data_IF_914747797467
#
_entry.id   IF_914747797467
#
_cell.length_a   1.000
_cell.length_b   1.000
_cell.length_c   1.000
_cell.angle_alpha   90.00
_cell.angle_beta   90.00
_cell.angle_gamma   90.00
#
_symmetry.space_group_name_H-M   'P 1'
#
loop_
_entity.id
_entity.type
_entity.pdbx_description
1 polymer ?
#
# COMPACT_ATOMS: atom_id res chain seq x y z
N UNK A 1 -25.29 2.99 20.21
CA UNK A 1 -25.11 3.09 19.03
C UNK A 1 -23.62 4.05 19.74
N UNK A 2 -22.79 3.92 18.33
CA UNK A 2 -21.62 4.65 18.35
C UNK A 2 -21.88 6.52 18.33
N UNK A 3 -21.53 7.36 19.22
CA UNK A 3 -21.19 8.53 18.84
C UNK A 3 -19.94 9.46 18.16
N UNK A 4 -20.19 10.17 16.90
CA UNK A 4 -19.20 10.81 16.21
C UNK A 4 -18.77 11.87 16.75
N UNK A 5 -19.30 12.19 17.82
CA UNK A 5 -18.51 13.59 18.49
C UNK A 5 -17.36 13.13 19.44
N UNK A 6 -17.42 11.80 20.04
CA UNK A 6 -16.51 11.02 21.20
C UNK A 6 -15.17 10.78 20.86
N UNK A 7 -14.35 10.66 20.74
CA UNK A 7 -13.43 10.02 20.20
C UNK A 7 -13.14 8.58 20.40
N UNK A 8 -12.77 7.38 19.50
CA UNK A 8 -13.00 6.14 19.74
C UNK A 8 -11.47 6.10 20.43
N UNK A 9 -11.61 4.77 20.87
CA UNK A 9 -10.23 3.67 21.41
C UNK A 9 -9.99 2.83 20.84
N UNK A 10 -8.93 2.60 19.88
CA UNK A 10 -8.71 1.24 19.37
C UNK A 10 -7.55 0.33 21.05
N UNK A 11 -8.18 -1.04 20.94
CA UNK A 11 -7.46 -1.27 21.44
C UNK A 11 -6.81 -2.55 20.69
N UNK A 12 -5.56 -2.90 20.51
CA UNK A 12 -4.58 -3.78 19.84
C UNK A 12 -4.11 -4.94 20.37
N UNK A 13 -4.55 -6.13 20.18
CA UNK A 13 -3.66 -7.40 20.29
C UNK A 13 -3.34 -8.03 19.61
N UNK A 14 -2.07 -8.56 19.46
CA UNK A 14 -1.51 -9.70 18.95
C UNK A 14 -0.84 -10.71 19.39
N UNK A 15 -0.83 -11.73 19.04
CA UNK A 15 -0.64 -13.18 19.58
C UNK A 15 0.48 -13.83 18.14
N UNK A 16 0.84 -14.98 18.77
CA UNK A 16 1.71 -15.76 18.06
C UNK A 16 1.11 -16.49 16.59
N UNK A 17 -0.97 -16.94 16.79
CA UNK A 17 -1.42 -17.56 16.01
C UNK A 17 -2.41 -16.41 15.34
N UNK A 18 -2.77 -15.53 16.16
CA UNK A 18 -4.37 -14.18 16.09
C UNK A 18 -3.86 -12.65 16.35
N UNK A 19 -4.19 -12.43 15.37
CA UNK A 19 -4.56 -10.47 15.53
C UNK A 19 -6.17 -10.20 15.80
N UNK A 20 -6.32 -9.01 17.16
CA UNK A 20 -7.62 -8.91 17.60
C UNK A 20 -7.21 -7.72 18.33
N UNK A 21 -8.36 -6.86 17.63
CA UNK A 21 -8.46 -5.46 18.21
C UNK A 21 -10.40 -5.53 18.59
N UNK A 22 -9.94 -3.92 19.44
CA UNK A 22 -11.28 -3.66 20.40
C UNK A 22 -11.58 -2.35 20.53
N UNK A 23 -12.58 -2.04 19.75
CA UNK A 23 -12.92 -0.64 19.40
C UNK A 23 -13.94 -0.09 20.21
N UNK A 24 -13.45 0.91 21.25
CA UNK A 24 -14.29 1.38 22.57
C UNK A 24 -14.75 2.84 22.43
N UNK A 25 -15.69 3.28 22.99
CA UNK A 25 -15.99 4.59 23.20
C UNK A 25 -16.13 4.69 24.74
N UNK A 26 -16.04 5.95 25.07
CA UNK A 26 -16.51 6.52 26.61
C UNK A 26 -17.86 7.11 26.37
N UNK A 27 -18.62 6.89 27.22
CA UNK A 27 -20.39 7.24 26.76
C UNK A 27 -20.47 7.40 28.86
N UNK A 28 -21.76 8.25 28.53
CA UNK A 28 -21.86 8.66 29.57
C UNK A 28 -23.55 7.74 29.73
N UNK A 29 -23.29 6.65 30.98
CA UNK A 29 -23.74 5.76 31.65
C UNK A 29 -24.17 6.29 32.62
N UNK A 30 -25.67 6.88 33.59
CA UNK A 30 -26.04 6.92 35.22
C UNK A 30 -24.95 7.82 35.40
N UNK A 31 -24.97 9.03 34.93
CA UNK A 31 -23.81 10.43 34.61
C UNK A 31 -22.67 9.78 35.58
N UNK A 32 -21.78 8.69 34.99
CA UNK A 32 -20.86 8.65 35.22
C UNK A 32 -20.54 7.81 33.40
N UNK A 33 -18.86 8.14 33.28
CA UNK A 33 -18.43 7.84 32.14
C UNK A 33 -17.59 6.58 32.50
N UNK A 34 -18.21 5.72 31.39
CA UNK A 34 -18.25 4.12 31.23
C UNK A 34 -17.74 3.73 29.89
N UNK A 35 -16.83 3.05 29.82
CA UNK A 35 -15.99 2.97 28.35
C UNK A 35 -16.57 1.74 28.02
N UNK A 36 -17.37 1.68 26.86
CA UNK A 36 -18.05 0.82 26.11
C UNK A 36 -17.53 0.31 25.10
N UNK A 37 -17.76 -1.69 24.45
CA UNK A 37 -17.11 -1.72 23.64
C UNK A 37 -18.50 -1.44 22.35
N UNK A 38 -17.49 -1.05 21.01
CA UNK A 38 -18.54 -0.80 19.92
C UNK A 38 -18.24 -2.01 19.05
N UNK A 39 -17.24 -2.56 18.83
CA UNK A 39 -16.89 -3.48 17.92
C UNK A 39 -15.69 -4.34 18.27
N UNK A 40 -15.90 -5.93 17.98
CA UNK A 40 -14.47 -6.76 18.31
C UNK A 40 -14.23 -7.05 16.76
N UNK A 41 -12.98 -7.42 16.00
CA UNK A 41 -11.91 -7.87 15.32
C UNK A 41 -10.95 -8.76 15.75
N UNK A 42 -11.38 -9.79 14.79
CA UNK A 42 -10.02 -10.82 15.01
C UNK A 42 -9.82 -11.89 13.71
N UNK A 43 -8.81 -11.87 13.71
CA UNK A 43 -8.50 -12.83 12.40
C UNK A 43 -7.45 -13.59 12.91
N UNK A 44 -6.67 -14.76 12.28
CA UNK A 44 -5.84 -15.94 12.00
C UNK A 44 -4.51 -15.57 11.20
N UNK A 45 -3.30 -15.60 11.90
CA UNK A 45 -2.13 -15.47 10.85
C UNK A 45 -2.26 -16.44 9.69
N UNK A 46 -1.76 -15.85 8.55
CA UNK A 46 -1.55 -16.68 7.44
C UNK A 46 -0.23 -16.92 7.28
N UNK A 47 -0.12 -18.37 6.89
CA UNK A 47 1.36 -18.92 7.28
C UNK A 47 2.52 -18.11 6.34
N UNK A 48 1.83 -17.23 5.75
CA UNK A 48 3.19 -16.60 4.89
C UNK A 48 3.53 -15.26 6.31
N UNK A 49 2.26 -14.69 6.94
CA UNK A 49 2.89 -13.45 7.71
C UNK A 49 3.74 -14.12 8.93
N UNK A 50 3.72 -15.56 9.49
CA UNK A 50 4.25 -16.11 10.40
C UNK A 50 5.51 -16.21 10.27
N UNK A 51 6.10 -15.61 8.85
CA UNK A 51 7.39 -15.63 8.69
C UNK A 51 7.89 -14.13 9.54
N UNK A 52 7.03 -13.47 9.67
CA UNK A 52 7.28 -11.74 9.82
C UNK A 52 7.65 -11.61 11.79
N UNK A 53 8.99 -11.10 11.45
CA UNK A 53 9.18 -10.84 13.08
C UNK A 53 7.91 -9.68 13.83
N UNK A 54 8.01 -9.95 15.04
CA UNK A 54 7.26 -9.37 16.21
C UNK A 54 6.82 -8.05 15.92
N UNK A 55 7.93 -7.10 15.38
CA UNK A 55 7.74 -5.79 14.85
C UNK A 55 6.79 -5.44 13.46
N UNK A 56 7.38 -5.98 12.50
CA UNK A 56 6.09 -6.25 11.04
C UNK A 56 5.11 -7.12 11.36
N UNK A 57 4.70 -7.55 12.34
CA UNK A 57 3.54 -8.80 12.46
C UNK A 57 2.74 -7.32 13.34
N UNK A 58 3.03 -6.83 14.37
CA UNK A 58 1.96 -5.41 15.23
C UNK A 58 2.18 -4.62 14.09
N UNK A 59 2.66 -4.01 13.07
CA UNK A 59 2.62 -2.88 12.40
C UNK A 59 1.59 -3.39 11.20
N UNK A 60 1.49 -4.91 10.90
CA UNK A 60 0.88 -5.23 9.72
C UNK A 60 -0.50 -5.74 10.36
N UNK A 61 -0.47 -5.97 11.71
CA UNK A 61 -2.36 -5.70 12.03
C UNK A 61 -3.11 -4.79 12.22
N UNK A 62 -1.83 -3.26 12.94
CA UNK A 62 -2.98 -2.19 13.00
C UNK A 62 -3.12 -1.68 11.73
N UNK A 63 -2.28 -1.79 10.53
CA UNK A 63 -2.89 -1.59 8.84
C UNK A 63 -4.14 -2.39 8.76
N UNK A 64 -4.32 -3.31 9.42
CA UNK A 64 -5.06 -4.76 9.02
C UNK A 64 -6.28 -3.90 9.91
N UNK A 65 -6.31 -3.54 10.69
CA UNK A 65 -7.49 -2.94 11.57
C UNK A 65 -7.95 -1.45 11.72
N UNK A 66 -7.06 -1.12 11.48
CA UNK A 66 -6.88 0.17 10.71
C UNK A 66 -7.91 0.45 9.24
N UNK A 67 -7.94 -0.66 8.34
CA UNK A 67 -8.62 -0.63 7.35
C UNK A 67 -9.77 -1.43 7.24
N UNK A 68 -9.74 -2.58 8.32
CA UNK A 68 -11.33 -3.06 8.52
C UNK A 68 -12.27 -1.97 9.26
N UNK A 69 -11.47 -0.89 10.07
CA UNK A 69 -12.19 -0.19 11.08
C UNK A 69 -12.53 1.26 10.49
N UNK A 70 -12.60 1.36 8.88
CA UNK A 70 -12.24 2.82 8.23
C UNK A 70 -13.24 3.11 8.53
N UNK A 71 -14.59 3.01 8.40
CA UNK A 71 -15.95 3.61 8.41
C UNK A 71 -16.35 3.80 9.70
N UNK A 72 -15.44 3.14 10.87
CA UNK A 72 -15.56 4.00 12.52
C UNK A 72 -14.31 5.21 12.37
N UNK A 73 -13.60 4.83 11.46
CA UNK A 73 -12.21 5.96 12.29
C UNK A 73 -12.02 7.04 10.81
N UNK A 74 -12.03 7.03 9.83
CA UNK A 74 -12.83 7.66 8.81
C UNK A 74 -12.95 9.21 9.45
N UNK A 75 -12.45 10.20 9.35
CA UNK A 75 -12.40 11.16 9.88
C UNK A 75 -12.80 11.70 11.57
N UNK A 76 -12.72 11.06 12.30
CA UNK A 76 -12.48 10.63 13.47
C UNK A 76 -12.13 11.01 14.46
N UNK A 77 -11.66 11.52 15.76
CA UNK A 77 -10.59 11.64 16.64
C UNK A 77 -10.82 9.94 17.22
N UNK A 78 -9.58 9.24 17.48
CA UNK A 78 -8.92 7.99 18.01
C UNK A 78 -7.86 8.17 18.46
N UNK A 79 -7.86 7.09 19.74
CA UNK A 79 -6.45 6.47 20.41
C UNK A 79 -6.11 5.50 20.26
N UNK A 80 -5.02 4.65 19.91
CA UNK A 80 -4.68 3.30 19.59
C UNK A 80 -4.02 2.99 20.86
N UNK A 81 -4.55 1.98 21.44
CA UNK A 81 -3.48 1.63 22.55
C UNK A 81 -3.12 0.10 22.32
N UNK A 82 -1.85 -0.09 22.79
CA UNK A 82 -0.87 -1.09 21.95
C UNK A 82 -0.21 -1.18 23.49
N UNK A 83 0.42 -2.75 23.74
CA UNK A 83 0.96 -3.42 24.84
C UNK A 83 2.58 -2.97 24.32
N UNK A 84 2.95 -2.90 22.14
CA UNK A 84 3.97 -3.18 22.20
C UNK A 84 4.43 -1.65 21.71
N UNK A 85 5.72 -0.98 22.35
CA UNK A 85 6.46 0.04 22.27
C UNK A 85 6.76 -0.04 20.59
N UNK A 86 6.65 -1.42 20.27
CA UNK A 86 7.61 -0.75 18.42
C UNK A 86 6.47 -0.50 17.88
N UNK A 87 5.27 -0.57 17.48
CA UNK A 87 4.16 0.40 16.98
C UNK A 87 4.55 1.63 16.31
N UNK A 88 5.19 2.88 17.33
CA UNK A 88 5.84 3.60 17.60
C UNK A 88 6.33 4.07 16.93
N UNK A 89 7.63 2.67 16.78
CA UNK A 89 8.66 3.09 16.14
C UNK A 89 8.81 2.97 13.88
N UNK A 90 8.11 1.69 13.48
CA UNK A 90 8.07 1.93 11.90
C UNK A 90 7.56 3.41 11.69
N UNK A 91 6.87 4.06 12.13
CA UNK A 91 6.26 5.59 11.74
C UNK A 91 7.72 6.59 11.80
N UNK A 92 8.70 6.41 12.20
CA UNK A 92 9.81 7.58 12.63
C UNK A 92 11.43 6.51 11.93
N UNK A 93 11.18 5.05 11.24
CA UNK A 93 12.14 4.40 10.49
C UNK A 93 12.50 5.69 9.37
N UNK A 94 13.77 5.70 9.34
CA UNK A 94 14.52 6.66 8.34
C UNK A 94 14.92 6.13 7.13
N UNK A 95 15.17 4.50 7.30
CA UNK A 95 14.94 3.36 6.11
C UNK A 95 14.23 2.42 6.57
N UNK A 96 12.94 2.08 6.46
CA UNK A 96 12.11 0.97 6.69
C UNK A 96 12.32 -0.10 4.91
N UNK A 97 12.01 -1.00 5.38
CA UNK A 97 12.20 -2.24 4.22
C UNK A 97 10.68 -2.01 3.39
N UNK A 98 10.60 -2.61 2.57
CA UNK A 98 9.06 -2.57 1.35
C UNK A 98 8.21 -2.18 2.36
N UNK A 99 7.46 -3.96 2.96
CA UNK A 99 7.00 -3.56 3.53
C UNK A 99 6.26 -2.69 4.46
N UNK A 100 7.18 -2.06 5.47
CA UNK A 100 7.41 -0.98 6.33
C UNK A 100 7.01 -0.22 5.92
N UNK A 101 7.21 0.36 4.95
CA UNK A 101 7.22 1.66 3.86
C UNK A 101 5.53 1.63 3.41
N UNK A 102 5.41 0.51 2.74
CA UNK A 102 3.67 0.33 2.31
C UNK A 102 3.02 0.55 3.76
N UNK A 103 3.35 -0.16 5.01
CA UNK A 103 2.49 0.17 6.18
C UNK A 103 2.53 1.79 6.65
N UNK A 104 3.36 1.82 6.72
CA UNK A 104 3.72 3.29 7.44
C UNK A 104 2.42 4.76 6.26
N UNK A 105 2.83 4.41 4.99
CA UNK A 105 1.80 5.02 4.27
C UNK A 105 0.44 5.11 4.33
N UNK A 106 0.08 3.94 4.45
CA UNK A 106 -1.37 3.37 5.01
C UNK A 106 -1.94 3.97 6.15
N UNK A 107 -0.90 4.23 7.50
CA UNK A 107 -1.05 4.41 8.64
C UNK A 107 -0.99 5.94 8.64
N UNK A 108 -0.48 7.16 7.84
CA UNK A 108 -0.17 8.23 7.14
C UNK A 108 -1.59 8.77 7.28
N UNK A 109 -2.86 8.14 6.66
CA UNK A 109 -3.88 8.55 6.21
C UNK A 109 -4.57 8.85 7.55
N UNK A 110 -4.20 8.45 8.77
CA UNK A 110 -5.27 8.27 10.10
C UNK A 110 -4.34 9.31 10.75
N UNK A 111 -3.32 9.75 10.68
CA UNK A 111 -2.35 10.54 11.50
C UNK A 111 -2.85 11.77 12.14
N UNK A 112 -3.45 12.63 10.66
CA UNK A 112 -4.14 13.67 12.00
C UNK A 112 -5.25 13.82 12.92
N UNK A 113 -5.76 12.39 12.88
CA UNK A 113 -7.14 12.31 13.95
C UNK A 113 -6.87 11.21 15.02
N UNK A 114 -5.28 10.09 14.67
CA UNK A 114 -4.97 9.33 15.50
C UNK A 114 -3.78 9.28 16.29
N UNK A 115 -3.92 9.02 17.94
CA UNK A 115 -3.00 9.52 19.20
C UNK A 115 -2.26 7.62 19.26
N UNK A 116 -1.22 7.39 18.93
CA UNK A 116 -0.85 6.00 19.49
C UNK A 116 -0.13 6.14 21.55
N UNK A 117 -0.44 5.10 22.08
CA UNK A 117 -0.65 5.28 23.30
C UNK A 117 -0.08 3.57 23.76
N UNK A 118 0.98 3.79 23.95
CA UNK A 118 1.66 2.80 24.77
C UNK A 118 1.22 2.18 26.40
N UNK A 119 0.58 1.46 26.25
CA UNK A 119 0.08 0.65 27.89
C UNK A 119 0.59 -0.57 28.40
N UNK A 120 1.20 -0.65 29.64
CA UNK A 120 1.61 -1.97 30.32
C UNK A 120 0.58 -3.07 29.91
N UNK A 121 0.95 -4.30 29.35
CA UNK A 121 0.15 -5.50 29.49
C UNK A 121 -0.96 -6.12 30.17
N UNK A 122 -0.33 -5.69 31.72
CA UNK A 122 -0.68 -6.31 33.16
C UNK A 122 -2.50 -5.75 33.21
N UNK A 123 -2.88 -4.35 32.08
CA UNK A 123 -4.15 -3.85 31.99
C UNK A 123 -5.07 -4.37 31.53
N UNK A 124 -4.71 -4.91 30.00
CA UNK A 124 -5.60 -5.63 29.06
C UNK A 124 -6.13 -7.10 29.41
N UNK A 125 -6.67 -7.19 30.84
CA UNK A 125 -7.32 -8.22 31.01
C UNK A 125 -8.78 -8.52 30.85
N UNK A 126 -9.22 -7.60 30.05
CA UNK A 126 -10.60 -7.57 29.27
C UNK A 126 -10.78 -7.75 27.82
N UNK A 127 -9.48 -7.63 26.99
CA UNK A 127 -9.22 -8.32 25.39
C UNK A 127 -8.55 -9.61 25.56
N UNK A 128 -8.07 -10.21 26.28
CA UNK A 128 -7.47 -11.74 25.88
C UNK A 128 -8.18 -12.70 26.06
N UNK A 129 -9.55 -12.41 25.62
CA UNK A 129 -10.47 -13.77 25.39
C UNK A 129 -10.36 -13.83 24.09
N UNK A 130 -10.15 -12.37 23.30
CA UNK A 130 -10.55 -12.22 21.94
C UNK A 130 -8.91 -13.01 21.23
N UNK A 131 -8.13 -12.71 21.01
CA UNK A 131 -6.43 -13.30 20.62
C UNK A 131 -6.32 -14.32 21.15
N UNK A 132 -7.11 -15.11 22.16
CA UNK A 132 -6.67 -16.51 22.28
C UNK A 132 -7.78 -17.48 21.29
N UNK A 133 -8.89 -17.20 21.20
CA UNK A 133 -10.09 -18.08 20.67
C UNK A 133 -10.71 -17.34 19.34
N UNK A 134 -9.77 -17.05 18.42
CA UNK A 134 -9.89 -16.93 16.75
C UNK A 134 -11.07 -17.89 16.56
N UNK A 135 -11.86 -17.68 15.94
CA UNK A 135 -12.71 -18.30 15.10
C UNK A 135 -12.04 -18.73 13.55
N UNK A 136 -12.26 -20.10 12.83
CA UNK A 136 -11.36 -20.21 12.04
C UNK A 136 -11.91 -19.68 11.12
N UNK A 137 -10.76 -19.19 9.88
CA UNK A 137 -10.97 -18.56 8.83
C UNK A 137 -11.69 -18.98 7.86
N UNK A 138 -13.25 -19.12 8.11
CA UNK A 138 -14.27 -19.42 7.20
C UNK A 138 -14.75 -18.28 6.55
N UNK A 139 -15.73 -18.60 5.13
CA UNK A 139 -16.35 -17.54 5.13
C UNK A 139 -17.12 -16.76 5.70
N UNK A 140 -17.88 -17.92 6.73
CA UNK A 140 -19.04 -17.47 7.51
C UNK A 140 -18.52 -16.25 8.60
N UNK A 141 -16.96 -16.27 8.48
CA UNK A 141 -16.29 -15.72 9.46
C UNK A 141 -16.51 -13.91 9.38
N UNK A 142 -17.28 -13.08 9.89
CA UNK A 142 -17.21 -11.78 9.39
C UNK A 142 -15.84 -11.50 9.26
N UNK A 143 -14.55 -11.63 9.74
CA UNK A 143 -12.91 -11.39 9.69
C UNK A 143 -12.53 -12.46 8.41
N UNK A 144 -13.04 -12.33 7.58
CA UNK A 144 -13.02 -13.43 6.72
C UNK A 144 -11.53 -12.77 5.70
N UNK A 145 -10.41 -13.57 5.82
CA UNK A 145 -9.28 -12.97 4.83
C UNK A 145 -9.21 -14.22 3.78
N UNK A 146 -9.19 -14.33 2.92
CA UNK A 146 -9.21 -15.61 1.51
C UNK A 146 -7.45 -15.87 1.38
N UNK A 147 -7.15 -17.52 1.94
CA UNK A 147 -5.93 -17.48 2.20
C UNK A 147 -5.10 -17.22 0.76
N UNK A 148 -5.69 -17.34 -0.57
CA UNK A 148 -5.24 -16.84 -1.89
C UNK A 148 -5.87 -15.05 -2.18
N UNK A 149 -6.24 -14.50 -1.51
CA UNK A 149 -6.26 -13.02 -1.47
C UNK A 149 -5.27 -12.52 -0.86
N UNK A 150 -4.12 -12.46 -1.40
CA UNK A 150 -3.39 -11.04 -1.15
C UNK A 150 -3.68 -10.22 -0.32
N UNK A 151 -3.25 -9.32 0.96
CA UNK A 151 -4.28 -8.63 0.65
C UNK A 151 -4.36 -7.37 0.03
N UNK A 152 -6.18 -6.89 -0.61
CA UNK A 152 -6.23 -6.25 -1.70
C UNK A 152 -5.82 -4.45 -1.80
N UNK A 153 -4.65 -4.45 -0.63
CA UNK A 153 -3.44 -3.21 -1.50
C UNK A 153 -2.71 -4.03 -2.72
N UNK A 154 -3.24 -3.85 -4.25
CA UNK A 154 -2.10 -4.47 -4.91
C UNK A 154 -1.33 -3.33 -5.03
N UNK A 155 -0.11 -3.37 -4.38
CA UNK A 155 0.77 -2.49 -4.28
C UNK A 155 2.03 -3.96 -4.70
N UNK A 156 1.97 -4.38 -5.70
CA UNK A 156 2.80 -4.92 -7.18
C UNK A 156 4.37 -3.75 -7.42
N UNK A 157 4.53 -3.33 -6.63
CA UNK A 157 5.58 -1.90 -6.79
C UNK A 157 7.16 -3.33 -6.91
N UNK A 158 7.67 -3.11 -7.69
CA UNK A 158 9.18 -3.81 -8.27
C UNK A 158 9.78 -4.24 -6.55
N UNK A 159 10.29 -5.74 -6.42
CA UNK A 159 11.25 -5.73 -5.51
C UNK A 159 12.37 -4.39 -5.41
N UNK A 160 12.56 -3.32 -5.13
CA UNK A 160 13.45 -2.36 -4.60
C UNK A 160 13.94 -2.59 -3.73
N UNK A 161 14.17 -4.19 -3.39
CA UNK A 161 15.21 -4.32 -2.47
C UNK A 161 16.64 -4.59 -2.63
N UNK A 162 16.92 -4.23 -4.28
CA UNK A 162 18.14 -4.35 -5.24
C UNK A 162 18.75 -2.75 -4.84
N UNK A 163 17.77 -2.29 -5.15
CA UNK A 163 17.82 -0.37 -5.37
C UNK A 163 18.28 -0.13 -4.10
N UNK A 164 19.66 0.21 -4.09
CA UNK A 164 20.63 0.87 -3.35
C UNK A 164 19.57 2.60 -2.90
N UNK A 165 20.29 2.75 -1.57
CA UNK A 165 20.35 4.03 -0.96
C UNK A 165 20.26 5.48 -2.04
N UNK A 166 21.14 5.21 -2.90
CA UNK A 166 21.57 6.03 -4.22
C UNK A 166 20.68 6.24 -4.91
N UNK A 167 19.67 5.27 -5.50
CA UNK A 167 18.83 5.43 -6.66
C UNK A 167 18.09 6.48 -5.78
N UNK A 168 17.64 6.42 -4.66
CA UNK A 168 16.45 7.27 -4.08
C UNK A 168 16.86 8.35 -4.47
N UNK A 169 18.24 8.56 -3.69
CA UNK A 169 19.28 9.90 -4.04
C UNK A 169 19.16 10.65 -5.44
N UNK A 170 19.03 9.51 -6.64
CA UNK A 170 19.30 9.88 -7.74
C UNK A 170 18.08 10.38 -8.21
N UNK A 171 17.01 9.64 -7.68
CA UNK A 171 15.61 10.31 -7.86
C UNK A 171 15.58 11.70 -7.27
N UNK A 172 15.75 12.16 -6.10
CA UNK A 172 15.61 13.04 -5.98
C UNK A 172 16.70 14.33 -6.86
N UNK A 173 17.60 13.98 -7.28
CA UNK A 173 18.57 14.92 -7.76
C UNK A 173 17.95 15.38 -9.06
N UNK A 174 17.01 14.32 -10.06
CA UNK A 174 16.39 14.39 -11.04
C UNK A 174 15.68 15.06 -11.22
N UNK A 175 14.88 15.74 -10.06
CA UNK A 175 13.81 16.53 -9.94
C UNK A 175 14.05 17.59 -9.87
N UNK A 176 15.39 18.42 -9.73
CA UNK A 176 16.15 19.17 -9.84
C UNK A 176 16.03 19.99 -11.38
N UNK A 177 15.87 19.06 -12.25
CA UNK A 177 16.51 19.25 -13.61
C UNK A 177 15.20 19.58 -14.03
N UNK A 178 13.91 19.08 -14.11
CA UNK A 178 12.92 18.78 -14.57
C UNK A 178 11.71 19.89 -14.34
N UNK A 179 10.96 21.05 -14.92
CA UNK A 179 10.27 22.32 -14.97
C UNK A 179 8.85 21.80 -13.91
N UNK A 180 8.44 20.20 -14.29
CA UNK A 180 7.08 20.16 -14.11
C UNK A 180 7.55 19.35 -12.63
N UNK A 181 8.34 18.59 -12.12
CA UNK A 181 8.68 17.87 -11.04
C UNK A 181 9.19 19.19 -9.97
N UNK A 182 9.63 20.53 -10.47
CA UNK A 182 10.00 21.39 -9.49
C UNK A 182 9.17 21.96 -9.08
N UNK A 183 8.20 22.42 -10.30
CA UNK A 183 6.41 23.05 -9.75
C UNK A 183 6.12 22.07 -8.98
N UNK A 184 5.89 21.00 -9.13
CA UNK A 184 5.24 20.37 -8.00
C UNK A 184 5.78 20.04 -6.69
N UNK A 185 6.85 19.92 -6.15
CA UNK A 185 7.63 19.76 -5.39
C UNK A 185 7.04 20.85 -4.57
N UNK A 186 7.18 22.62 -5.35
CA UNK A 186 6.99 23.67 -4.61
C UNK A 186 5.29 23.84 -4.17
N UNK A 187 4.31 22.84 -5.10
CA UNK A 187 3.24 22.88 -5.11
C UNK A 187 2.63 21.48 -3.46
N UNK A 188 3.40 20.99 -3.55
CA UNK A 188 3.19 20.16 -2.24
C UNK A 188 3.86 20.58 -0.84
N UNK A 189 4.65 20.60 -1.18
CA UNK A 189 5.88 21.00 0.15
C UNK A 189 4.86 22.55 0.88
N UNK A 190 4.28 23.26 -0.05
CA UNK A 190 3.48 24.44 0.80
C UNK A 190 2.31 24.53 0.82
N UNK A 191 1.48 23.28 0.54
CA UNK A 191 -0.15 22.65 0.51
C UNK A 191 -0.43 24.52 -0.12
N UNK A 192 0.25 24.75 -1.02
CA UNK A 192 0.36 26.23 -2.22
C UNK A 192 -1.10 26.18 -2.94
N UNK A 193 -2.14 26.63 -2.52
CA UNK A 193 -3.50 26.40 -3.80
C UNK A 193 -2.91 27.32 -4.76
N UNK A 194 -1.63 27.73 -5.31
CA UNK A 194 -1.32 28.99 -6.03
C UNK A 194 -2.30 28.34 -7.58
N UNK A 195 -3.01 29.25 -7.89
CA UNK A 195 -3.37 29.28 -9.47
C UNK A 195 -2.46 28.90 -10.78
N UNK A 196 -1.42 30.17 -10.36
CA UNK A 196 -0.84 30.54 -11.30
C UNK A 196 0.43 29.30 -11.39
N UNK A 197 0.97 29.09 -10.68
CA UNK A 197 1.81 27.89 -10.49
C UNK A 197 1.36 26.02 -11.20
N UNK A 198 -0.21 26.36 -11.04
CA UNK A 198 -0.76 24.86 -11.21
C UNK A 198 -1.11 25.34 -13.11
N UNK A 199 -0.85 26.41 -13.78
CA UNK A 199 -0.82 26.58 -14.54
C UNK A 199 0.57 26.49 -16.04
N UNK A 200 1.43 26.49 -15.19
CA UNK A 200 2.70 25.92 -15.50
C UNK A 200 3.40 24.22 -15.65
N UNK A 201 2.50 23.37 -15.16
CA UNK A 201 2.28 22.52 -15.44
C UNK A 201 2.10 22.07 -17.03
N UNK A 202 2.11 20.86 -17.52
CA UNK A 202 2.01 20.21 -18.74
C UNK A 202 0.69 19.57 -17.98
N UNK A 203 -0.22 19.49 -19.22
CA UNK A 203 -1.61 19.17 -19.27
C UNK A 203 -1.81 17.28 -18.23
N UNK A 204 -0.80 17.02 -18.81
CA UNK A 204 -0.96 14.94 -17.65
C UNK A 204 -0.57 15.30 -16.38
N UNK A 205 0.60 16.38 -15.86
CA UNK A 205 0.61 16.80 -14.92
C UNK A 205 -0.57 17.30 -14.05
N UNK A 206 -1.18 18.58 -14.75
CA UNK A 206 -2.17 19.48 -14.32
C UNK A 206 -3.42 18.10 -13.57
N UNK A 207 -4.02 17.18 -15.10
CA UNK A 207 -4.78 16.59 -14.80
C UNK A 207 -4.83 15.74 -13.60
N UNK A 208 -3.21 15.32 -13.45
CA UNK A 208 -3.27 13.96 -11.72
C UNK A 208 -3.44 15.06 -10.84
N UNK A 209 -2.69 16.41 -10.85
CA UNK A 209 -2.59 17.20 -9.61
C UNK A 209 -4.06 17.56 -8.98
N UNK A 210 -4.82 18.06 -10.15
CA UNK A 210 -6.45 18.84 -10.14
C UNK A 210 -7.16 17.46 -9.33
N UNK A 211 -7.03 16.40 -8.93
CA UNK A 211 -7.79 15.19 -9.11
C UNK A 211 -6.76 14.44 -7.59
N UNK A 212 -5.67 15.59 -6.79
CA UNK A 212 -5.16 15.19 -5.88
C UNK A 212 -4.20 14.06 -5.66
N UNK A 213 -3.83 13.45 -7.29
CA UNK A 213 -3.39 12.38 -7.07
C UNK A 213 -1.55 12.03 -6.76
N UNK A 214 -0.65 13.55 -6.54
CA UNK A 214 0.24 13.44 -6.50
C UNK A 214 0.50 13.76 -4.60
N UNK A 215 1.82 13.17 -3.96
CA UNK A 215 1.87 13.53 -2.24
C UNK A 215 3.24 13.03 -2.14
N UNK A 216 4.34 14.04 -1.65
CA UNK A 216 5.19 14.31 -1.28
C UNK A 216 5.58 13.69 -0.25
N UNK A 217 6.87 12.68 -0.34
CA UNK A 217 7.29 12.00 0.95
C UNK A 217 8.60 11.28 0.89
N UNK A 218 9.26 12.25 1.96
CA UNK A 218 10.94 11.94 1.62
C UNK A 218 11.80 12.75 0.79
N UNK A 219 10.72 13.90 0.19
CA UNK A 219 11.16 14.76 -0.88
C UNK A 219 11.18 14.00 -2.61
N UNK A 220 10.46 12.48 -2.53
CA UNK A 220 10.35 11.80 -3.16
C UNK A 220 8.71 12.55 -3.68
N UNK A 221 8.37 12.17 -4.84
CA UNK A 221 7.06 12.59 -5.54
C UNK A 221 6.20 11.47 -5.86
N UNK A 222 5.28 10.66 -5.19
CA UNK A 222 4.15 9.38 -5.41
C UNK A 222 2.83 9.99 -6.03
N UNK A 223 2.83 8.93 -6.93
CA UNK A 223 1.56 9.04 -7.28
C UNK A 223 0.21 7.73 -7.25
N UNK A 224 -0.43 8.54 -6.40
CA UNK A 224 -1.49 7.64 -5.77
C UNK A 224 -2.81 7.80 -6.95
N UNK A 225 -3.72 6.09 -7.57
CA UNK A 225 -4.75 6.10 -7.97
C UNK A 225 -5.56 5.41 -6.64
N UNK A 226 -6.64 4.94 -7.07
CA UNK A 226 -7.92 3.82 -6.08
C UNK A 226 -7.18 2.95 -5.68
N UNK A 227 -6.08 1.92 -6.38
CA UNK A 227 -5.92 0.95 -5.98
C UNK A 227 -4.02 0.61 -6.20
N UNK A 228 -3.43 1.87 -6.27
CA UNK A 228 -2.15 1.85 -6.16
C UNK A 228 -1.56 3.26 -5.82
N UNK A 229 -0.23 2.71 -5.31
CA UNK A 229 0.87 4.18 -4.69
C UNK A 229 2.08 4.28 -5.46
N UNK A 230 2.86 4.82 -6.31
CA UNK A 230 3.59 4.42 -6.97
C UNK A 230 4.90 5.82 -7.19
N UNK A 231 5.96 5.61 -7.62
CA UNK A 231 6.88 6.54 -7.35
C UNK A 231 6.70 7.22 -8.52
N UNK A 232 7.00 8.72 -9.12
CA UNK A 232 7.21 9.60 -10.14
C UNK A 232 8.66 9.77 -10.39
N UNK A 233 8.93 8.79 -11.98
CA UNK A 233 10.47 9.18 -12.87
C UNK A 233 10.44 10.19 -13.42
N UNK A 234 11.59 10.79 -13.69
CA UNK A 234 11.41 11.81 -14.64
C UNK A 234 12.77 11.49 -15.52
N UNK A 235 14.25 10.89 -15.34
CA UNK A 235 15.39 10.17 -15.84
C UNK A 235 14.94 9.77 -16.49
N UNK A 236 15.31 9.02 -18.02
CA UNK A 236 15.52 8.12 -18.46
C UNK A 236 16.15 7.10 -18.36
N UNK A 237 17.17 7.48 -17.33
CA UNK A 237 18.06 6.42 -16.68
C UNK A 237 17.37 5.47 -15.72
N UNK A 238 16.86 6.14 -14.53
CA UNK A 238 16.01 5.61 -13.87
C UNK A 238 14.50 4.88 -14.30
N UNK A 239 14.05 5.38 -15.42
CA UNK A 239 13.14 4.52 -16.15
C UNK A 239 13.72 3.45 -16.78
N UNK A 240 14.80 4.01 -17.29
CA UNK A 240 15.94 2.19 -17.97
C UNK A 240 15.55 1.02 -16.97
N UNK A 241 16.37 1.59 -15.75
CA UNK A 241 16.47 0.66 -14.29
C UNK A 241 15.20 -0.05 -13.88
N UNK A 242 13.96 0.90 -14.36
CA UNK A 242 12.74 0.26 -14.10
C UNK A 242 12.22 -0.89 -15.16
N UNK A 243 12.56 -0.32 -16.07
CA UNK A 243 12.41 -1.53 -17.24
C UNK A 243 13.33 -2.69 -16.97
N UNK A 244 14.42 -2.23 -17.16
CA UNK A 244 15.17 -3.72 -16.67
C UNK A 244 15.48 -4.80 -15.34
N UNK A 245 14.43 -4.02 -14.36
CA UNK A 245 13.91 -4.75 -12.96
C UNK A 245 12.46 -5.48 -13.43
N UNK A 246 11.86 -4.95 -14.25
CA UNK A 246 10.36 -5.37 -15.16
C UNK A 246 10.46 -6.30 -15.87
N UNK A 247 11.50 -6.31 -16.69
CA UNK A 247 11.70 -7.34 -18.20
C UNK A 247 12.75 -8.40 -17.87
N UNK A 248 13.78 -7.52 -17.59
CA UNK A 248 15.01 -8.37 -18.09
C UNK A 248 15.98 -8.70 -16.88
N UNK A 249 15.24 -8.75 -15.75
CA UNK A 249 15.90 -9.31 -14.31
C UNK A 249 16.01 -10.22 -14.11
N UNK A 250 17.06 -10.90 -13.84
CA UNK A 250 16.51 -13.25 -13.71
C UNK A 250 15.57 -13.20 -12.74
N UNK A 251 15.16 -12.67 -12.12
CA UNK A 251 13.87 -13.04 -11.18
C UNK A 251 12.46 -12.45 -11.46
N UNK A 252 12.81 -11.34 -12.65
CA UNK A 252 11.54 -10.87 -13.28
C UNK A 252 11.00 -12.28 -14.53
N UNK A 253 11.77 -12.37 -15.03
CA UNK A 253 11.40 -13.51 -16.19
C UNK A 253 11.11 -12.73 -17.09
N UNK A 254 11.16 -12.95 -18.66
CA UNK A 254 11.45 -12.38 -19.80
C UNK A 254 9.61 -12.67 -20.16
N UNK A 255 8.78 -11.84 -19.63
CA UNK A 255 7.68 -11.57 -19.26
C UNK A 255 6.42 -11.26 -20.73
N UNK A 256 5.56 -11.58 -20.99
CA UNK A 256 4.52 -11.08 -22.32
C UNK A 256 4.63 -9.51 -22.01
N UNK A 257 4.00 -9.00 -23.02
CA UNK A 257 3.82 -7.26 -22.75
C UNK A 257 2.98 -7.16 -21.84
N UNK A 258 1.88 -7.96 -21.78
CA UNK A 258 0.45 -7.12 -20.84
C UNK A 258 1.43 -7.70 -19.21
N UNK A 259 2.29 -9.01 -18.88
CA UNK A 259 2.43 -8.96 -17.44
C UNK A 259 3.69 -7.67 -17.28
N UNK A 260 4.43 -7.21 -18.27
CA UNK A 260 5.82 -6.10 -18.08
C UNK A 260 4.89 -4.97 -17.87
N UNK A 261 3.80 -4.57 -18.79
CA UNK A 261 2.69 -3.57 -18.68
C UNK A 261 2.18 -3.59 -16.94
N UNK A 262 1.55 -4.75 -16.46
CA UNK A 262 1.42 -4.78 -14.90
C UNK A 262 2.32 -4.28 -13.97
N UNK A 263 3.15 -4.76 -14.26
CA UNK A 263 4.38 -4.23 -13.63
C UNK A 263 5.03 -3.59 -13.35
N UNK A 264 5.15 -2.84 -14.26
CA UNK A 264 5.45 -1.23 -14.73
C UNK A 264 4.69 -0.13 -14.27
N UNK A 265 3.06 -0.71 -14.45
CA UNK A 265 2.41 0.01 -13.68
C UNK A 265 2.09 0.31 -12.14
N UNK A 266 2.66 -0.71 -11.56
CA UNK A 266 2.39 -1.09 -10.10
C UNK A 266 4.05 -0.55 -9.25
N UNK A 267 4.62 0.18 -9.97
CA UNK A 267 6.20 0.28 -9.96
C UNK A 267 6.76 1.76 -9.65
N UNK A 268 6.31 1.73 -11.14
CA UNK A 268 6.62 3.95 -10.77
C UNK A 268 5.79 4.06 -12.35
N UNK A 269 5.71 5.82 -12.31
CA UNK A 269 4.89 6.37 -13.28
C UNK A 269 5.38 7.57 -13.87
N UNK A 270 5.32 7.95 -14.86
CA UNK A 270 6.14 8.61 -15.90
C UNK A 270 4.89 9.04 -16.84
N UNK A 271 4.57 10.65 -17.50
CA UNK A 271 3.43 10.96 -18.43
C UNK A 271 3.36 9.73 -19.33
N UNK A 272 4.37 9.23 -20.01
CA UNK A 272 4.23 8.24 -21.38
C UNK A 272 4.50 6.87 -20.86
N UNK A 273 4.44 6.39 -19.54
CA UNK A 273 5.19 5.71 -19.24
C UNK A 273 4.75 4.09 -19.74
N UNK A 274 3.21 3.90 -20.45
CA UNK A 274 2.73 2.87 -20.87
C UNK A 274 3.57 2.77 -22.13
N UNK A 275 3.50 3.61 -23.12
CA UNK A 275 3.58 3.91 -24.81
C UNK A 275 5.01 3.40 -24.39
N UNK A 276 6.11 4.04 -23.24
CA UNK A 276 7.29 3.52 -23.44
C UNK A 276 7.71 1.73 -22.62
N UNK A 277 7.03 1.35 -22.28
CA UNK A 277 7.32 0.10 -21.69
C UNK A 277 6.62 -0.72 -23.47
N UNK A 278 5.75 -0.19 -23.76
CA UNK A 278 5.55 -1.08 -24.93
C UNK A 278 6.67 -0.46 -25.96
N UNK A 279 7.81 0.57 -26.09
CA UNK A 279 8.56 0.49 -26.93
C UNK A 279 9.61 -0.14 -26.58
N UNK A 280 10.17 -0.49 -25.13
CA UNK A 280 10.90 -1.15 -24.63
C UNK A 280 10.87 -2.44 -24.54
N UNK A 281 9.62 -3.29 -24.63
CA UNK A 281 9.83 -4.75 -24.95
C UNK A 281 9.72 -4.62 -26.10
N UNK A 282 9.70 -4.14 -27.13
CA UNK A 282 9.85 -4.41 -28.86
C UNK A 282 11.41 -4.27 -29.12
N UNK A 283 12.14 -3.68 -28.02
CA UNK A 283 13.83 -3.38 -28.24
C UNK A 283 13.96 -4.97 -27.75
N UNK A 284 13.43 -5.61 -26.66
CA UNK A 284 13.80 -7.09 -26.51
C UNK A 284 14.14 -8.33 -27.62
N UNK A 285 15.40 -8.84 -27.92
CA UNK A 285 16.17 -9.47 -28.96
C UNK A 285 15.55 -11.21 -28.60
N UNK A 286 15.40 -11.45 -27.41
CA UNK A 286 14.98 -12.94 -26.91
C UNK A 286 13.42 -13.02 -27.17
N UNK A 287 12.69 -12.27 -27.54
CA UNK A 287 11.46 -12.52 -27.51
C UNK A 287 10.84 -11.81 -28.95
N UNK A 288 11.71 -11.46 -29.81
CA UNK A 288 11.86 -10.82 -31.24
C UNK A 288 12.22 -12.44 -31.89
N UNK A 289 13.33 -13.00 -31.51
CA UNK A 289 13.28 -14.36 -31.90
C UNK A 289 12.43 -15.77 -31.54
N UNK A 290 11.69 -15.49 -30.18
CA UNK A 290 11.33 -16.27 -29.67
C UNK A 290 9.47 -16.67 -30.21
N UNK A 291 8.98 -15.29 -31.18
CA UNK A 291 7.63 -14.66 -32.14
C UNK A 291 7.79 -15.37 -33.09
N UNK A 292 8.73 -16.03 -33.86
CA UNK A 292 8.53 -16.74 -35.19
C UNK A 292 7.12 -16.67 -35.64
N UNK A 293 5.95 -16.87 -36.10
CA UNK A 293 4.35 -17.05 -36.16
C UNK A 293 4.48 -18.39 -36.38
N UNK A 294 4.56 -19.23 -35.46
CA UNK A 294 4.38 -20.43 -35.51
C UNK A 294 2.94 -21.03 -35.78
N UNK A 295 2.79 -21.28 -37.06
CA UNK A 295 1.50 -22.18 -37.92
C UNK A 295 -0.35 -21.50 -37.55
N UNK A 296 -0.86 -22.00 -38.67
CA UNK A 296 -2.28 -21.78 -38.76
C UNK A 296 -3.22 -21.95 -37.22
N UNK A 297 -4.31 -21.27 -36.86
CA UNK A 297 -5.14 -21.23 -36.22
C UNK A 297 -5.72 -22.76 -35.99
N UNK A 298 -5.24 -23.47 -34.72
CA UNK A 298 -5.93 -25.01 -34.75
C UNK A 298 -7.66 -24.15 -34.45
N UNK A 299 -8.58 -24.71 -34.90
CA UNK A 299 -10.19 -24.10 -34.86
C UNK A 299 -10.91 -24.26 -35.89
N UNK A 300 -11.47 -25.35 -37.07
CA UNK A 300 -12.22 -26.17 -37.84
C UNK A 300 -12.10 -27.59 -37.52
N UNK A 301 -13.03 -28.08 -36.57
CA UNK A 301 -13.74 -29.53 -36.97
C UNK A 301 -14.01 -29.82 -38.48
N UNK A 302 -13.35 -30.77 -38.77
CA UNK A 302 -13.49 -31.32 -39.88
C UNK A 302 -14.39 -32.52 -39.51
N UNK A 303 -15.90 -32.69 -40.05
CA UNK A 303 -16.96 -33.51 -40.23
C UNK A 303 -16.52 -34.19 -40.73
N UNK A 304 -16.06 -36.02 -40.19
CA UNK A 304 -16.04 -37.16 -40.77
C UNK A 304 -17.46 -37.66 -41.73
N UNK A 305 -17.66 -37.85 -42.36
CA UNK A 305 -18.77 -38.43 -43.14
C UNK A 305 -18.35 -40.05 -42.70
N UNK A 306 -19.08 -41.08 -42.07
CA UNK A 306 -19.20 -42.65 -42.15
C UNK A 306 -19.85 -42.83 -43.73
N UNK A 307 -18.83 -43.53 -44.00
CA UNK A 307 -19.16 -44.59 -44.83
C UNK A 307 -19.49 -46.07 -44.84
#
# INVERSE_FOLDING_TARGET
>A
MPDWNIPFKLYIDACEDVSGADLHQVQIIDDKPTEKSVCYISRQIKPTEARYGARQMECLFLVWELEKLHYYLDDSAFEVITDCNSVKSPLNMKTPNRHMLRWQIAIQEYRGNMTILHKAGNIHKNDDGLSRWALANTPDNPAYVPLEAEPQIPIEGINITDIGTEFFEEVRESYKQDRNFHTLTSLLDKDCKDTSLVNTLDEVWKNSYSKRRFHSFDGIIYQRTKNSCVMTLCSRFLINTIFHECHDSIYSGHLSVDRTLEKVKNCAWWPSWRKETIEYYHTCDRFQKGNRSTGKRFGLMIHIQES
#
